data_IF_974352226864
#
_entry.id   IF_974352226864
#
_cell.length_a   1.000
_cell.length_b   1.000
_cell.length_c   1.000
_cell.angle_alpha   90.00
_cell.angle_beta   90.00
_cell.angle_gamma   90.00
#
_symmetry.space_group_name_H-M   'P 1'
#
loop_
_entity.id
_entity.type
_entity.pdbx_description
1 polymer ?
#
# COMPACT_ATOMS: atom_id res chain seq x y z
N UNK A 1 -7.79 -7.59 -12.43
CA UNK A 1 -6.41 -8.03 -12.84
C UNK A 1 -6.13 -7.62 -14.21
N UNK A 2 -5.76 -6.37 -14.46
CA UNK A 2 -5.32 -5.50 -15.22
C UNK A 2 -4.46 -6.16 -16.00
N UNK A 3 -4.72 -6.60 -17.31
CA UNK A 3 -3.94 -7.53 -17.94
C UNK A 3 -2.85 -6.25 -19.19
N UNK A 4 -1.70 -6.42 -19.33
CA UNK A 4 -0.44 -5.62 -20.31
C UNK A 4 -1.29 -5.87 -20.85
N UNK A 5 -1.12 -5.07 -21.69
CA UNK A 5 -1.43 -4.60 -23.65
C UNK A 5 -0.87 -5.73 -24.57
N UNK A 6 -2.09 -6.03 -25.04
CA UNK A 6 -1.88 -7.19 -26.45
C UNK A 6 -0.56 -6.32 -27.20
N UNK A 7 0.05 -6.07 -26.93
CA UNK A 7 1.37 -5.95 -27.94
C UNK A 7 2.43 -6.36 -27.20
N UNK A 8 3.84 -6.49 -28.44
CA UNK A 8 4.77 -7.05 -27.96
C UNK A 8 5.35 -5.69 -26.55
N UNK A 9 6.48 -6.18 -25.41
CA UNK A 9 6.75 -5.34 -24.68
C UNK A 9 7.38 -4.13 -25.15
N UNK A 10 7.68 -2.80 -24.30
CA UNK A 10 8.45 -1.55 -24.88
C UNK A 10 9.88 -2.36 -24.97
N UNK A 11 10.35 -2.98 -24.54
CA UNK A 11 12.02 -3.74 -24.36
C UNK A 11 11.79 -4.36 -25.52
N UNK A 12 11.23 -5.09 -25.67
CA UNK A 12 11.32 -5.30 -27.25
C UNK A 12 11.04 -5.05 -28.90
N UNK A 13 10.74 -3.46 -28.57
CA UNK A 13 10.59 -2.43 -29.59
C UNK A 13 11.49 -1.80 -29.74
N UNK A 14 12.34 -1.10 -31.30
CA UNK A 14 12.95 -0.54 -31.79
C UNK A 14 12.93 0.89 -31.08
N UNK A 15 14.01 1.38 -30.76
CA UNK A 15 13.73 2.90 -30.30
C UNK A 15 12.65 3.69 -31.72
N UNK A 16 12.57 4.19 -32.68
CA UNK A 16 12.07 4.68 -33.33
C UNK A 16 10.28 4.12 -33.48
N UNK A 17 9.71 2.93 -33.08
CA UNK A 17 8.84 2.12 -32.98
C UNK A 17 7.91 2.61 -31.42
N UNK A 18 8.72 2.72 -30.27
CA UNK A 18 8.83 3.63 -29.40
C UNK A 18 7.97 4.81 -29.12
N UNK A 19 9.08 5.50 -29.81
CA UNK A 19 9.21 6.75 -30.24
C UNK A 19 7.27 7.29 -30.57
N UNK A 20 7.34 6.61 -31.89
CA UNK A 20 6.26 6.73 -32.42
C UNK A 20 4.94 6.15 -31.86
N UNK A 21 4.96 4.91 -30.94
CA UNK A 21 4.13 4.82 -29.89
C UNK A 21 3.53 5.39 -28.81
N UNK A 22 4.35 6.03 -28.21
CA UNK A 22 4.11 6.53 -27.25
C UNK A 22 4.05 8.30 -27.72
N UNK A 23 3.95 8.50 -29.35
CA UNK A 23 4.35 9.80 -29.59
C UNK A 23 4.84 11.22 -29.30
N UNK A 24 6.03 10.57 -29.39
CA UNK A 24 7.51 11.20 -28.80
C UNK A 24 8.35 11.49 -29.18
N UNK A 25 9.35 12.09 -29.49
CA UNK A 25 9.99 12.61 -29.83
C UNK A 25 11.62 12.12 -29.03
N UNK A 26 12.88 12.13 -30.05
CA UNK A 26 14.32 11.78 -29.72
C UNK A 26 14.73 13.24 -28.23
N UNK A 27 14.10 14.56 -28.42
CA UNK A 27 14.35 15.21 -27.96
C UNK A 27 13.41 15.71 -26.67
N UNK A 28 12.41 14.47 -26.61
CA UNK A 28 11.13 14.50 -25.47
C UNK A 28 10.14 14.82 -25.55
N UNK A 29 9.20 15.46 -24.46
CA UNK A 29 8.09 15.97 -24.54
C UNK A 29 8.50 17.58 -24.82
N UNK A 30 7.54 18.36 -25.13
CA UNK A 30 7.21 19.69 -24.54
C UNK A 30 6.56 19.83 -23.39
N UNK A 31 6.56 21.31 -22.97
CA UNK A 31 5.68 21.32 -21.34
C UNK A 31 4.23 21.35 -22.17
N UNK A 32 3.70 21.26 -22.63
CA UNK A 32 2.24 21.29 -23.00
C UNK A 32 1.99 19.84 -22.55
N UNK A 33 2.44 18.93 -23.60
CA UNK A 33 2.41 17.63 -23.58
C UNK A 33 2.81 17.20 -22.09
N UNK A 34 3.81 17.55 -21.69
CA UNK A 34 4.04 16.98 -20.37
C UNK A 34 2.91 17.16 -19.09
N UNK A 35 2.75 18.69 -19.32
CA UNK A 35 1.24 18.82 -18.23
C UNK A 35 0.21 18.30 -18.45
N UNK A 36 -0.04 17.87 -20.02
CA UNK A 36 -1.67 17.14 -20.19
C UNK A 36 -1.26 15.43 -19.52
N UNK A 37 -0.01 15.04 -19.91
CA UNK A 37 0.21 13.62 -19.81
C UNK A 37 -0.12 13.40 -18.23
N UNK A 38 0.46 14.52 -17.48
CA UNK A 38 0.53 14.74 -16.02
C UNK A 38 -0.67 14.32 -15.49
N UNK A 39 -1.19 15.13 -15.74
CA UNK A 39 -3.33 15.36 -15.64
C UNK A 39 -3.86 14.04 -15.64
N UNK A 40 -3.36 13.47 -17.05
CA UNK A 40 -4.21 12.05 -17.41
C UNK A 40 -3.71 11.01 -16.78
N UNK A 41 -2.30 10.51 -16.11
CA UNK A 41 -1.80 9.88 -15.63
C UNK A 41 -1.55 9.58 -14.28
N UNK A 42 -1.71 11.06 -13.94
CA UNK A 42 -0.92 11.43 -12.39
C UNK A 42 0.25 11.34 -12.28
N UNK A 43 0.90 11.47 -11.11
CA UNK A 43 2.25 11.49 -10.28
C UNK A 43 2.86 10.14 -10.87
N UNK A 44 3.88 10.10 -11.20
CA UNK A 44 4.40 8.69 -11.35
C UNK A 44 5.45 8.54 -9.84
N UNK A 45 4.29 8.40 -9.00
CA UNK A 45 4.16 8.26 -7.21
C UNK A 45 3.75 7.36 -6.91
N UNK A 46 3.90 6.24 -6.01
CA UNK A 46 3.14 4.92 -5.54
C UNK A 46 2.34 5.74 -4.25
N UNK A 47 0.94 4.96 -4.01
CA UNK A 47 0.22 5.41 -3.49
C UNK A 47 0.79 5.59 -1.86
N UNK A 48 0.94 6.50 -0.77
CA UNK A 48 1.36 6.42 0.25
C UNK A 48 0.93 5.44 1.23
N UNK A 49 1.65 4.41 2.09
CA UNK A 49 0.56 3.84 2.36
C UNK A 49 0.39 4.24 3.57
N UNK A 50 -1.49 3.89 4.55
CA UNK A 50 -1.94 4.42 5.20
C UNK A 50 -1.24 4.41 6.46
N UNK A 51 -1.10 5.89 7.09
CA UNK A 51 -0.55 5.64 8.50
C UNK A 51 -1.28 5.25 9.10
N UNK A 52 -0.70 4.30 9.86
CA UNK A 52 -1.49 3.30 11.57
C UNK A 52 -0.98 4.46 12.32
N UNK A 53 -1.66 4.54 13.60
CA UNK A 53 -1.61 5.37 14.68
C UNK A 53 -0.83 4.50 15.59
N UNK A 54 -0.02 5.70 15.60
CA UNK A 54 1.33 5.14 16.88
C UNK A 54 1.16 3.87 17.92
N UNK A 55 -0.45 4.50 18.52
CA UNK A 55 -0.80 3.85 19.71
C UNK A 55 -1.58 2.47 19.19
N UNK A 56 -2.06 2.62 18.12
CA UNK A 56 -2.51 1.56 17.41
C UNK A 56 -1.70 -0.03 16.75
N UNK A 57 -0.45 0.52 16.21
CA UNK A 57 1.06 -0.38 16.24
C UNK A 57 1.10 -0.34 17.56
N UNK A 58 1.36 0.25 18.71
CA UNK A 58 1.77 -0.35 19.59
C UNK A 58 0.92 -1.18 20.48
N UNK A 59 -0.11 -1.40 20.40
CA UNK A 59 -1.41 -1.98 21.10
C UNK A 59 -1.15 -3.57 20.44
N UNK A 60 -1.31 -3.37 18.93
CA UNK A 60 -0.79 -4.48 17.69
C UNK A 60 0.52 -5.57 18.38
N UNK A 61 0.92 -4.81 19.47
CA UNK A 61 2.34 -5.68 19.67
C UNK A 61 1.79 -6.62 20.63
N UNK A 62 0.42 -6.27 21.42
CA UNK A 62 0.04 -6.95 22.73
C UNK A 62 -1.14 -7.74 22.40
N UNK A 63 -1.11 -8.03 21.26
CA UNK A 63 -2.34 -9.29 20.05
C UNK A 63 -1.58 -10.33 20.37
N UNK A 64 -1.19 -11.26 21.40
CA UNK A 64 -0.71 -12.18 21.37
C UNK A 64 -1.27 -13.14 22.27
N UNK A 65 -1.20 -14.66 21.75
CA UNK A 65 -1.99 -15.55 22.57
C UNK A 65 -2.19 -15.31 24.58
N UNK A 66 -0.50 -15.25 24.53
CA UNK A 66 -0.47 -14.92 25.96
C UNK A 66 -0.80 -13.89 26.36
N UNK A 67 -0.90 -13.21 25.91
CA UNK A 67 -1.68 -11.56 26.68
C UNK A 67 -2.73 -12.38 27.00
N UNK A 68 -3.87 -12.45 26.18
CA UNK A 68 -5.47 -13.33 26.26
C UNK A 68 -5.24 -14.74 27.38
N UNK A 69 -4.14 -15.27 27.71
CA UNK A 69 -4.09 -16.14 28.17
C UNK A 69 -3.96 -15.33 29.67
N UNK A 70 -3.39 -14.36 29.98
CA UNK A 70 -2.84 -13.96 31.51
C UNK A 70 -3.87 -13.00 31.51
N UNK A 71 -4.96 -12.37 30.77
CA UNK A 71 -6.19 -11.57 30.91
C UNK A 71 -7.47 -12.40 31.55
N UNK A 72 -7.67 -14.01 30.57
CA UNK A 72 -8.21 -14.84 31.22
C UNK A 72 -8.14 -15.29 32.63
N UNK A 73 -7.03 -15.98 33.01
CA UNK A 73 -6.30 -16.05 34.36
C UNK A 73 -6.68 -14.41 35.11
N UNK A 74 -6.55 -13.61 34.90
CA UNK A 74 -6.79 -12.54 35.87
C UNK A 74 -8.21 -12.42 35.70
N UNK A 75 -9.33 -12.57 34.75
CA UNK A 75 -10.36 -12.51 34.92
C UNK A 75 -11.01 -13.45 35.79
N UNK A 76 -10.99 -14.81 35.54
CA UNK A 76 -11.11 -15.85 36.40
C UNK A 76 -10.47 -15.87 37.84
N UNK A 77 -9.20 -15.25 38.40
CA UNK A 77 -8.95 -14.71 39.57
C UNK A 77 -9.91 -13.53 39.81
N UNK A 78 -9.95 -12.60 39.37
CA UNK A 78 -10.75 -11.46 40.08
C UNK A 78 -12.17 -12.09 40.15
N UNK A 79 -12.28 -12.78 39.62
CA UNK A 79 -14.55 -13.41 39.64
C UNK A 79 -13.91 -14.34 40.77
N UNK A 80 -13.03 -15.52 41.04
CA UNK A 80 -12.74 -16.42 42.23
C UNK A 80 -12.76 -15.36 43.49
N UNK A 81 -11.85 -14.12 43.36
CA UNK A 81 -11.59 -13.56 44.42
C UNK A 81 -12.91 -12.50 44.96
N UNK A 82 -13.75 -12.65 43.82
CA UNK A 82 -15.22 -11.77 44.45
C UNK A 82 -16.11 -12.64 45.02
N UNK A 83 -16.00 -13.86 44.92
CA UNK A 83 -17.03 -15.21 45.28
C UNK A 83 -16.48 -15.42 46.67
N UNK A 84 -15.09 -15.46 46.94
CA UNK A 84 -14.29 -15.41 48.07
C UNK A 84 -14.61 -14.45 49.36
N UNK A 85 -14.69 -12.87 48.87
CA UNK A 85 -14.86 -12.36 49.63
C UNK A 85 -16.85 -11.41 49.91
N UNK A 86 -17.33 -12.74 49.71
CA UNK A 86 -19.08 -13.20 49.94
C UNK A 86 -19.37 -14.16 50.54
#
# INVERSE_FOLDING_TARGET
>A
MMTPDEGPPCHALTAAQVLAHWQTTAAGLDNTDAEQRRAQHGSNRLPEPPRRHPLLRFLAHFNNVLIHVLLGAAAVTALLAHWVDT
#
